data_IF_640149063822
#
_entry.id   IF_640149063822
#
_cell.length_a   1.000
_cell.length_b   1.000
_cell.length_c   1.000
_cell.angle_alpha   90.00
_cell.angle_beta   90.00
_cell.angle_gamma   90.00
#
_symmetry.space_group_name_H-M   'P 1'
#
loop_
_entity.id
_entity.type
_entity.pdbx_description
1 polymer ?
#
# COMPACT_ATOMS: atom_id res chain seq x y z
N UNK A 1 -15.61 16.83 21.11
CA UNK A 1 -16.93 16.17 20.44
C UNK A 1 -17.47 16.43 19.09
N UNK A 2 -16.56 15.26 18.02
CA UNK A 2 -16.90 15.59 16.66
C UNK A 2 -17.55 13.90 16.61
N UNK A 3 -18.40 14.48 15.71
CA UNK A 3 -19.94 13.27 15.39
C UNK A 3 -19.04 11.77 14.67
N UNK A 4 -19.29 10.80 14.97
CA UNK A 4 -18.87 9.66 14.31
C UNK A 4 -20.15 9.49 13.53
N UNK A 5 -19.88 9.37 11.96
CA UNK A 5 -20.82 8.61 11.09
C UNK A 5 -20.92 6.87 11.06
N UNK A 6 -21.99 6.55 10.64
CA UNK A 6 -22.23 4.97 10.81
C UNK A 6 -21.66 4.19 9.91
N UNK A 7 -20.34 3.45 9.88
CA UNK A 7 -19.99 2.70 8.66
C UNK A 7 -18.74 1.97 8.68
N UNK A 8 -17.38 2.86 9.26
CA UNK A 8 -16.18 2.49 9.70
C UNK A 8 -16.33 1.27 10.45
N UNK A 9 -16.36 0.29 10.42
CA UNK A 9 -15.84 -0.70 11.01
C UNK A 9 -14.35 -1.07 10.46
N UNK A 10 -14.03 -0.71 12.04
CA UNK A 10 -12.43 -0.93 12.63
C UNK A 10 -12.25 -2.49 12.37
N UNK A 11 -11.67 -2.98 11.77
CA UNK A 11 -10.67 -4.07 11.70
C UNK A 11 -9.12 -4.12 12.38
N UNK A 12 -9.17 -3.87 13.92
CA UNK A 12 -8.03 -3.96 14.41
C UNK A 12 -7.24 -5.27 14.36
N UNK A 13 -6.27 -5.68 13.05
CA UNK A 13 -5.51 -6.46 13.31
C UNK A 13 -4.37 -6.27 13.88
N UNK A 14 -3.58 -7.20 14.50
CA UNK A 14 -2.12 -7.67 14.98
C UNK A 14 -1.27 -6.84 14.28
N UNK A 15 -0.06 -5.97 14.45
CA UNK A 15 0.60 -5.49 13.56
C UNK A 15 1.70 -6.32 13.59
N UNK A 16 1.61 -6.92 11.32
CA UNK A 16 2.12 -7.84 11.06
C UNK A 16 3.60 -6.88 10.94
N UNK A 17 4.82 -7.67 11.00
CA UNK A 17 5.93 -7.05 10.60
C UNK A 17 6.01 -7.13 9.05
N UNK A 18 5.77 -5.95 8.84
CA UNK A 18 6.35 -5.72 7.33
C UNK A 18 8.02 -5.21 6.90
N UNK A 19 8.52 -5.78 7.05
CA UNK A 19 10.61 -5.67 6.95
C UNK A 19 10.37 -4.80 5.58
N UNK A 20 10.68 -3.62 5.99
CA UNK A 20 10.53 -2.31 4.72
C UNK A 20 10.75 -1.43 5.14
N UNK A 21 11.91 -0.99 5.69
CA UNK A 21 12.64 -0.11 6.30
C UNK A 21 12.86 1.03 5.09
N UNK A 22 12.06 1.67 4.49
CA UNK A 22 11.93 2.45 3.21
C UNK A 22 10.73 3.40 3.50
N UNK A 23 9.92 3.16 4.18
CA UNK A 23 8.91 4.16 3.97
C UNK A 23 9.44 5.76 4.83
N UNK A 24 10.24 5.85 5.63
CA UNK A 24 10.58 7.22 6.53
C UNK A 24 11.74 7.67 5.56
N UNK A 25 12.08 7.08 4.23
CA UNK A 25 13.22 7.67 3.67
C UNK A 25 13.03 8.65 2.28
N UNK A 26 11.58 8.61 1.98
CA UNK A 26 11.29 9.88 1.34
C UNK A 26 10.96 10.89 1.71
N UNK A 27 12.33 11.79 1.03
CA UNK A 27 12.94 13.16 1.74
C UNK A 27 12.88 14.05 0.40
N UNK A 28 11.99 14.51 0.07
CA UNK A 28 11.46 15.43 -0.76
C UNK A 28 11.27 17.01 0.09
N UNK A 29 11.44 18.29 -0.75
CA UNK A 29 10.36 19.42 -0.58
C UNK A 29 9.25 19.29 -0.14
N UNK A 30 8.64 18.56 -0.80
CA UNK A 30 7.06 18.68 -1.13
C UNK A 30 6.49 17.29 -0.15
N UNK A 31 6.98 17.02 0.92
CA UNK A 31 7.03 16.17 2.04
C UNK A 31 7.03 17.10 3.53
N UNK A 32 8.28 17.93 3.33
CA UNK A 32 8.16 19.04 4.59
C UNK A 32 7.62 20.49 4.44
N UNK A 33 6.62 20.44 3.52
CA UNK A 33 5.80 21.86 3.43
C UNK A 33 4.32 21.27 4.38
N UNK A 34 4.12 22.09 5.68
CA UNK A 34 3.18 22.05 6.39
C UNK A 34 1.67 22.53 6.17
N UNK A 35 2.01 22.90 4.88
CA UNK A 35 0.47 23.74 4.16
C UNK A 35 -0.14 22.78 3.17
N UNK A 36 0.88 21.06 3.23
CA UNK A 36 0.21 20.23 2.45
C UNK A 36 -0.35 18.96 3.30
N UNK A 37 -0.72 19.24 4.64
CA UNK A 37 -1.12 18.85 5.44
C UNK A 37 -0.23 16.87 5.67
N UNK A 38 -0.79 16.34 6.65
CA UNK A 38 0.47 15.05 7.10
C UNK A 38 0.29 13.86 6.02
N UNK A 39 1.30 13.42 5.58
CA UNK A 39 1.43 12.39 4.66
C UNK A 39 1.81 11.18 5.90
N UNK A 40 0.48 10.03 5.49
CA UNK A 40 0.21 8.95 6.59
C UNK A 40 0.75 7.85 5.50
N UNK A 41 1.40 6.67 5.95
CA UNK A 41 1.51 5.85 4.86
C UNK A 41 0.49 4.62 5.54
N UNK A 42 0.02 4.23 4.42
CA UNK A 42 -1.37 3.40 5.13
C UNK A 42 -0.67 1.58 3.69
N UNK A 43 -0.59 0.63 5.11
CA UNK A 43 -0.69 -0.84 3.89
C UNK A 43 -1.68 -1.18 2.88
N UNK A 44 -2.02 -1.30 1.87
CA UNK A 44 -2.57 -2.06 1.01
C UNK A 44 -2.23 -3.29 1.13
N UNK A 45 -3.08 -4.09 1.10
CA UNK A 45 -2.98 -5.56 1.14
C UNK A 45 -2.98 -5.44 -0.83
N UNK A 46 -2.01 -6.72 -0.68
CA UNK A 46 -2.04 -7.27 -1.98
C UNK A 46 -3.31 -8.18 -2.02
N UNK A 47 -4.05 -7.76 -2.72
CA UNK A 47 -5.42 -8.74 -2.80
C UNK A 47 -6.30 -7.93 -4.00
N UNK A 48 -6.94 -8.70 -4.73
CA UNK A 48 -7.66 -7.88 -5.59
C UNK A 48 -8.59 -6.83 -5.20
N UNK A 49 -9.18 -6.89 -3.91
CA UNK A 49 -10.17 -5.80 -3.26
C UNK A 49 -9.24 -5.50 -3.30
N UNK A 50 -8.47 -5.42 -2.18
CA UNK A 50 -6.83 -4.29 -1.40
C UNK A 50 -6.52 -3.21 -2.90
N UNK A 51 -6.31 -3.82 -3.83
CA UNK A 51 -5.85 -2.89 -5.48
C UNK A 51 -7.06 -2.33 -5.77
N UNK A 52 -8.39 -2.71 -5.75
CA UNK A 52 -9.73 -1.78 -6.53
C UNK A 52 -10.25 -0.63 -5.59
N UNK A 53 -9.30 -0.95 -3.77
CA UNK A 53 -9.86 0.58 -3.08
C UNK A 53 -9.25 1.71 -3.31
N UNK A 54 -8.33 1.51 -3.97
CA UNK A 54 -7.29 2.44 -4.56
C UNK A 54 -7.09 3.16 -5.71
N UNK A 55 -6.82 4.34 -6.09
CA UNK A 55 -7.08 4.61 -7.36
C UNK A 55 -5.57 4.80 -8.40
N UNK A 56 -4.99 3.16 -8.32
CA UNK A 56 -3.43 3.13 -9.02
C UNK A 56 -3.12 3.19 -10.16
N UNK A 57 -2.31 3.81 -10.43
CA UNK A 57 -2.15 4.37 -11.77
C UNK A 57 -0.67 3.86 -12.43
N UNK A 58 -0.48 3.52 -13.57
CA UNK A 58 -1.35 3.77 -14.56
C UNK A 58 -2.37 2.57 -14.64
N UNK A 59 -3.63 2.24 -14.89
CA UNK A 59 -4.25 1.72 -15.15
C UNK A 59 -4.12 -0.26 -15.59
N UNK A 60 -2.98 0.14 -16.55
CA UNK A 60 -2.57 -0.99 -17.08
C UNK A 60 -1.72 -1.94 -15.37
N UNK A 61 -0.92 -1.71 -14.89
CA UNK A 61 -0.69 -1.67 -13.54
C UNK A 61 -1.49 -2.38 -13.13
N UNK A 62 -2.90 -1.71 -12.46
CA UNK A 62 -3.54 -2.12 -11.57
C UNK A 62 -4.12 -3.87 -11.87
N UNK A 63 -4.57 -3.40 -13.74
CA UNK A 63 -5.00 -4.98 -13.87
C UNK A 63 -3.75 -6.11 -13.78
N UNK A 64 -2.71 -5.61 -14.40
CA UNK A 64 -1.55 -6.65 -13.93
C UNK A 64 -2.21 -7.45 -12.55
N UNK A 65 -1.44 -6.48 -11.44
CA UNK A 65 -1.83 -7.09 -10.27
C UNK A 65 -3.12 -7.57 -9.44
N UNK A 66 -3.96 -7.28 -9.94
CA UNK A 66 -5.09 -7.74 -9.94
C UNK A 66 -5.18 -9.10 -10.00
N UNK A 67 -4.76 -9.27 -11.48
CA UNK A 67 -4.77 -10.77 -12.27
C UNK A 67 -4.11 -11.53 -11.85
N UNK A 68 -2.65 -10.94 -11.03
CA UNK A 68 -1.33 -11.96 -10.33
C UNK A 68 -1.28 -11.75 -8.95
N UNK A 69 -2.41 -11.14 -8.14
CA UNK A 69 -2.14 -10.92 -6.50
C UNK A 69 -1.92 -12.51 -5.79
N UNK A 70 -2.53 -13.20 -6.35
CA UNK A 70 -1.97 -14.49 -5.25
C UNK A 70 -0.33 -15.73 -5.71
N UNK A 71 0.07 -15.18 -6.96
CA UNK A 71 0.79 -15.45 -7.42
C UNK A 71 2.48 -14.64 -8.40
N UNK A 72 2.35 -13.14 -7.79
CA UNK A 72 2.56 -12.26 -8.29
C UNK A 72 4.10 -12.38 -8.17
N UNK A 73 4.74 -13.19 -7.29
CA UNK A 73 6.20 -13.05 -7.17
C UNK A 73 6.82 -14.77 -7.39
N UNK A 74 5.67 -15.61 -8.09
CA UNK A 74 5.74 -16.62 -9.01
C UNK A 74 6.53 -16.00 -10.21
N UNK A 75 5.94 -15.14 -11.07
CA UNK A 75 6.20 -14.16 -12.20
C UNK A 75 7.91 -14.39 -12.49
N UNK A 76 8.54 -14.89 -13.77
CA UNK A 76 9.38 -15.32 -13.95
C UNK A 76 10.44 -14.24 -13.58
N UNK A 77 10.04 -12.82 -13.80
CA UNK A 77 10.76 -11.59 -13.80
C UNK A 77 10.48 -11.28 -12.25
N UNK A 78 9.55 -11.60 -11.19
CA UNK A 78 9.58 -10.92 -9.85
C UNK A 78 9.86 -12.40 -8.98
N UNK A 79 10.63 -13.04 -9.20
CA UNK A 79 10.95 -14.43 -8.64
C UNK A 79 12.44 -13.70 -7.93
N UNK A 80 13.08 -13.02 -8.71
CA UNK A 80 14.39 -12.59 -8.13
C UNK A 80 14.46 -11.53 -7.03
N UNK A 81 13.18 -10.53 -7.05
CA UNK A 81 13.11 -9.72 -5.85
C UNK A 81 13.01 -10.32 -4.11
N UNK A 82 12.50 -11.45 -4.56
CA UNK A 82 12.43 -12.61 -3.13
C UNK A 82 13.80 -13.20 -2.39
N UNK A 83 15.06 -12.91 -3.49
CA UNK A 83 15.80 -14.01 -3.35
C UNK A 83 16.90 -12.67 -2.29
N UNK A 84 16.95 -11.06 -2.46
CA UNK A 84 17.59 -10.14 -2.54
C UNK A 84 17.07 -9.87 -0.94
N UNK A 85 15.86 -10.21 0.15
CA UNK A 85 15.41 -9.74 1.23
C UNK A 85 15.87 -10.40 2.39
#
# INVERSE_FOLDING_TARGET
>A
MLLAGPGASFITGQPLHVAGDRLPHRTGPEFADPARGDYLVEEVPLTPAGITRIDLKPEPVAQLLIKHASHLFQLPDLRQTQRSA
#
